data_IF_021994573573
#
_entry.id   IF_021994573573
#
_cell.length_a   1.000
_cell.length_b   1.000
_cell.length_c   1.000
_cell.angle_alpha   90.00
_cell.angle_beta   90.00
_cell.angle_gamma   90.00
#
_symmetry.space_group_name_H-M   'P 1'
#
loop_
_entity.id
_entity.type
_entity.pdbx_description
1 polymer ?
#
# COMPACT_ATOMS: atom_id res chain seq x y z
N UNK A 1 -14.48 -6.37 -25.94
CA UNK A 1 -14.25 -5.47 -25.37
C UNK A 1 -13.17 -5.54 -24.23
N UNK A 2 -12.41 -4.69 -23.41
CA UNK A 2 -11.70 -4.73 -22.20
C UNK A 2 -12.31 -4.15 -21.35
N UNK A 3 -12.69 -4.74 -20.69
CA UNK A 3 -13.34 -4.10 -18.97
C UNK A 3 -12.08 -3.73 -17.78
N UNK A 4 -12.55 -3.13 -16.98
CA UNK A 4 -11.63 -3.27 -15.96
C UNK A 4 -10.84 -4.31 -15.24
N UNK A 5 -11.64 -5.35 -15.22
CA UNK A 5 -11.11 -6.57 -14.59
C UNK A 5 -10.56 -7.38 -15.39
N UNK A 6 -10.40 -6.80 -16.96
CA UNK A 6 -9.28 -7.20 -17.34
C UNK A 6 -7.82 -7.20 -17.44
N UNK A 7 -7.54 -5.66 -16.92
CA UNK A 7 -6.48 -5.26 -16.96
C UNK A 7 -6.06 -4.83 -14.85
N UNK A 8 -6.84 -5.12 -14.31
CA UNK A 8 -6.57 -5.61 -12.53
C UNK A 8 -6.92 -6.50 -12.13
N UNK A 9 -6.04 -7.17 -10.67
CA UNK A 9 -6.89 -8.37 -10.60
C UNK A 9 -8.49 -8.25 -10.09
N UNK A 10 -8.98 -9.17 -10.08
CA UNK A 10 -10.69 -9.62 -9.02
C UNK A 10 -10.26 -8.75 -7.83
N UNK A 11 -9.37 -9.31 -7.24
CA UNK A 11 -9.03 -8.77 -5.34
C UNK A 11 -8.15 -6.98 -5.20
N UNK A 12 -8.41 -6.53 -6.13
CA UNK A 12 -7.90 -5.25 -6.33
C UNK A 12 -8.27 -4.30 -5.12
N UNK A 13 -9.91 -4.16 -5.07
CA UNK A 13 -10.56 -3.31 -4.19
C UNK A 13 -10.59 -4.30 -2.63
N UNK A 14 -10.44 -5.18 -2.54
CA UNK A 14 -10.05 -5.71 -1.44
C UNK A 14 -9.50 -5.16 -0.28
N UNK A 15 -8.35 -4.66 -0.16
CA UNK A 15 -7.61 -4.23 0.91
C UNK A 15 -8.76 -2.38 1.35
N UNK A 16 -9.46 -1.77 0.54
CA UNK A 16 -10.23 -0.63 0.30
C UNK A 16 -12.23 -0.99 0.81
N UNK A 17 -12.49 -2.33 0.69
CA UNK A 17 -13.63 -2.54 1.10
C UNK A 17 -13.84 -3.58 2.26
N UNK A 18 -12.44 -3.63 2.59
CA UNK A 18 -12.23 -4.58 4.56
C UNK A 18 -12.58 -3.76 5.72
N UNK A 19 -12.60 -4.08 6.66
CA UNK A 19 -12.65 -4.39 8.21
C UNK A 19 -11.03 -3.18 8.06
N UNK A 20 -9.93 -3.21 7.33
CA UNK A 20 -8.86 -2.48 7.52
C UNK A 20 -8.59 -1.52 7.02
N UNK A 21 -9.63 -1.06 6.01
CA UNK A 21 -9.34 0.06 4.66
C UNK A 21 -8.72 1.14 5.61
N UNK A 22 -9.20 1.63 6.85
CA UNK A 22 -8.33 3.28 6.58
C UNK A 22 -6.75 2.57 6.56
N UNK A 23 -6.15 1.88 7.62
CA UNK A 23 -4.81 1.63 7.44
C UNK A 23 -4.53 1.10 5.74
N UNK A 24 -5.05 0.83 5.24
CA UNK A 24 -4.62 0.03 3.72
C UNK A 24 -4.67 1.44 2.88
N UNK A 25 -5.64 2.48 2.93
CA UNK A 25 -5.59 3.63 2.91
C UNK A 25 -4.31 4.49 3.12
N UNK A 26 -4.21 4.28 3.97
CA UNK A 26 -3.32 5.29 4.50
C UNK A 26 -1.78 4.90 4.34
N UNK A 27 -1.62 3.69 4.04
CA UNK A 27 -0.30 2.67 3.73
C UNK A 27 -0.25 3.31 2.47
N UNK A 28 -1.01 3.19 1.66
CA UNK A 28 -0.92 3.31 0.01
C UNK A 28 -0.81 4.40 -0.42
N UNK A 29 -1.01 5.76 0.77
CA UNK A 29 -0.54 6.54 0.14
C UNK A 29 0.48 7.44 1.13
N UNK A 30 1.00 6.89 1.99
CA UNK A 30 2.48 6.78 2.44
C UNK A 30 3.57 6.59 1.56
N UNK A 31 3.05 5.20 0.87
CA UNK A 31 4.01 4.55 0.02
C UNK A 31 4.11 5.36 -0.98
N UNK A 32 2.95 6.00 -1.57
CA UNK A 32 2.89 6.96 -2.51
C UNK A 32 4.01 8.09 -2.81
N UNK A 33 3.96 8.39 -1.58
CA UNK A 33 4.22 9.82 -1.21
C UNK A 33 5.65 9.49 -0.76
N UNK A 34 6.84 7.97 -0.69
CA UNK A 34 8.03 7.98 -0.72
C UNK A 34 8.62 8.08 -1.92
N UNK A 35 8.14 7.96 -3.11
CA UNK A 35 8.70 7.70 -4.11
C UNK A 35 8.56 9.06 -4.96
N UNK A 36 10.23 9.77 -4.55
CA UNK A 36 10.47 10.76 -4.67
C UNK A 36 10.88 11.19 -6.62
N UNK A 37 10.13 12.39 -6.78
CA UNK A 37 9.20 12.69 -8.57
C UNK A 37 9.58 12.11 -9.60
N UNK A 38 9.88 11.11 -9.79
CA UNK A 38 9.62 9.80 -10.63
C UNK A 38 9.40 8.21 -9.93
N UNK A 39 7.92 7.53 -10.43
CA UNK A 39 7.64 6.62 -9.54
C UNK A 39 8.58 5.65 -10.51
N UNK A 40 8.50 5.64 -11.01
CA UNK A 40 9.64 4.51 -11.75
C UNK A 40 10.65 3.70 -11.75
N UNK A 41 11.13 4.24 -10.58
CA UNK A 41 12.75 3.55 -9.86
C UNK A 41 12.29 2.14 -8.71
N UNK A 42 10.92 2.62 -7.97
CA UNK A 42 10.69 1.78 -6.86
C UNK A 42 11.13 2.34 -5.89
N UNK A 43 10.74 2.02 -4.83
CA UNK A 43 11.59 2.54 -3.46
C UNK A 43 12.39 0.96 -2.76
N UNK A 44 13.01 1.11 -1.83
CA UNK A 44 14.04 0.08 -1.35
C UNK A 44 12.91 -0.70 -0.30
N UNK A 45 12.62 -1.67 -0.39
CA UNK A 45 11.76 -2.43 0.57
C UNK A 45 12.03 -1.87 1.66
N UNK A 46 13.54 -2.53 2.47
CA UNK A 46 13.63 -2.28 4.03
C UNK A 46 12.64 -0.48 4.40
N UNK A 47 13.01 0.30 2.96
CA UNK A 47 13.16 2.03 3.56
C UNK A 47 11.26 1.78 3.42
N UNK A 48 10.38 1.45 2.58
CA UNK A 48 8.82 1.15 2.79
C UNK A 48 8.62 0.50 4.01
N UNK A 49 9.14 -0.73 4.17
CA UNK A 49 8.72 -1.15 5.55
C UNK A 49 9.16 -0.61 7.13
N UNK A 50 10.26 0.19 6.88
CA UNK A 50 10.38 1.07 8.32
C UNK A 50 9.18 2.75 7.91
N UNK A 51 9.03 2.95 6.79
CA UNK A 51 7.84 4.09 6.70
C UNK A 51 6.29 3.68 7.42
N UNK A 52 5.92 2.54 7.00
CA UNK A 52 5.06 2.24 7.44
C UNK A 52 4.91 1.40 9.05
N UNK A 53 6.33 1.09 9.47
CA UNK A 53 6.40 0.42 10.90
C UNK A 53 6.49 1.80 11.40
N UNK A 54 6.89 3.32 11.30
CA UNK A 54 6.94 4.19 12.18
C UNK A 54 4.79 4.58 12.23
N UNK A 55 4.13 4.63 11.04
CA UNK A 55 2.77 4.84 10.83
C UNK A 55 1.94 3.42 11.89
N UNK A 56 2.26 2.02 12.43
CA UNK A 56 1.89 1.87 12.93
C UNK A 56 2.53 1.73 14.22
N UNK A 57 3.46 2.31 14.48
CA UNK A 57 3.98 2.73 15.89
C UNK A 57 2.91 3.70 16.36
N UNK A 58 2.47 4.70 15.59
CA UNK A 58 1.49 5.68 15.75
C UNK A 58 -0.08 5.28 16.25
N UNK A 59 -0.32 4.76 15.45
CA UNK A 59 -1.35 3.52 14.96
C UNK A 59 -1.25 2.76 15.83
N UNK A 60 -2.15 2.61 16.93
CA UNK A 60 -1.79 1.03 17.61
C UNK A 60 -3.12 0.64 17.66
N UNK A 61 -4.03 0.56 16.49
CA UNK A 61 -4.88 -0.28 15.82
C UNK A 61 -4.63 -1.78 15.49
N UNK A 62 -5.13 -2.36 15.81
CA UNK A 62 -4.45 -3.91 15.81
C UNK A 62 -5.27 -4.66 14.29
N UNK A 63 -4.24 -5.36 13.36
CA UNK A 63 -4.31 -5.74 11.95
C UNK A 63 -4.67 -7.36 12.23
N UNK A 64 -5.37 -7.87 11.40
CA UNK A 64 -5.04 -9.41 11.08
C UNK A 64 -5.32 -9.54 9.62
N UNK A 65 -4.38 -10.22 9.39
CA UNK A 65 -3.96 -10.69 8.09
C UNK A 65 -4.88 -11.93 7.33
N UNK A 66 -4.76 -12.61 8.18
CA UNK A 66 -5.66 -14.47 8.27
C UNK A 66 -7.29 -14.78 8.60
N UNK A 67 -7.85 -15.53 8.78
CA UNK A 67 -8.94 -15.71 9.40
C UNK A 67 -8.74 -16.46 10.40
N UNK A 68 -7.88 -16.89 10.96
CA UNK A 68 -7.49 -16.86 12.21
C UNK A 68 -7.38 -15.78 12.51
N UNK A 69 -7.97 -15.09 13.70
CA UNK A 69 -8.00 -13.87 14.95
C UNK A 69 -6.65 -13.77 15.89
N UNK A 70 -5.28 -14.04 15.04
CA UNK A 70 -4.42 -13.72 15.29
C UNK A 70 -3.59 -12.27 14.66
N UNK A 71 -3.79 -11.69 15.71
CA UNK A 71 -3.06 -10.35 15.42
C UNK A 71 -1.72 -10.15 15.49
N UNK A 72 -1.44 -9.34 14.62
CA UNK A 72 0.38 -9.26 14.37
C UNK A 72 0.46 -7.99 15.28
N UNK A 73 1.03 -8.43 16.22
CA UNK A 73 1.74 -7.64 17.74
C UNK A 73 3.13 -6.60 17.19
N UNK A 74 3.64 -6.99 16.39
CA UNK A 74 4.36 -5.80 16.15
C UNK A 74 4.62 -4.97 15.16
N UNK A 75 4.94 -3.65 14.74
CA UNK A 75 4.80 -2.80 13.83
C UNK A 75 5.40 -3.38 12.69
N UNK A 76 6.62 -3.61 12.91
CA UNK A 76 7.16 -3.93 11.87
C UNK A 76 6.25 -5.25 10.85
N UNK A 77 5.86 -6.05 11.67
CA UNK A 77 5.14 -7.10 10.95
C UNK A 77 3.68 -7.00 10.56
N UNK A 78 3.16 -5.62 11.12
CA UNK A 78 1.91 -5.16 10.56
C UNK A 78 2.45 -4.55 9.60
N UNK A 79 3.53 -3.57 8.98
CA UNK A 79 3.95 -3.29 7.79
C UNK A 79 4.57 -4.17 6.82
N UNK A 80 4.64 -5.53 6.95
CA UNK A 80 5.46 -6.65 6.44
C UNK A 80 4.04 -7.00 6.18
N UNK A 81 3.12 -7.51 6.77
CA UNK A 81 1.85 -7.92 6.04
C UNK A 81 1.30 -7.35 5.38
N UNK A 82 0.71 -5.82 5.39
CA UNK A 82 0.23 -5.05 4.53
C UNK A 82 0.92 -4.77 2.94
N UNK A 83 2.43 -4.65 2.83
CA UNK A 83 3.13 -4.93 1.78
C UNK A 83 2.17 -5.98 1.44
N UNK A 84 2.40 -7.03 1.89
CA UNK A 84 2.30 -8.46 1.43
C UNK A 84 0.23 -8.49 0.48
N UNK A 85 0.16 -8.02 1.79
CA UNK A 85 -1.58 -8.23 1.00
C UNK A 85 -1.62 -7.01 -0.18
N UNK A 86 -1.23 -5.74 -0.05
CA UNK A 86 -1.32 -5.00 -1.52
C UNK A 86 -0.61 -5.22 -2.51
N UNK A 87 0.34 -5.82 -2.20
CA UNK A 87 1.37 -6.64 -3.50
C UNK A 87 0.17 -8.05 -3.94
N UNK A 88 -0.47 -8.41 -3.36
CA UNK A 88 -1.49 -9.98 -3.91
C UNK A 88 -2.40 -9.65 -4.32
N UNK A 89 -3.08 -8.33 -3.94
CA UNK A 89 -3.89 -7.57 -4.55
C UNK A 89 -3.55 -7.06 -5.91
N UNK A 90 -2.44 -6.67 -6.04
CA UNK A 90 -2.01 -6.23 -7.50
C UNK A 90 -1.88 -4.36 -7.15
N UNK A 91 -1.46 -3.79 -6.33
CA UNK A 91 -1.44 -2.66 -5.86
C UNK A 91 0.50 -2.31 -6.21
N UNK A 92 0.86 -3.61 -5.63
CA UNK A 92 2.28 -3.34 -5.65
C UNK A 92 3.25 -4.58 -6.56
N UNK A 93 4.78 -4.55 -6.72
CA UNK A 93 5.19 -5.63 -6.96
C UNK A 93 6.45 -5.15 -6.52
N UNK A 94 7.27 -6.19 -6.37
CA UNK A 94 8.48 -6.41 -5.70
C UNK A 94 9.51 -6.52 -7.21
N UNK A 95 10.19 -5.78 -7.33
CA UNK A 95 11.82 -5.77 -8.18
C UNK A 95 13.03 -5.88 -7.94
N UNK A 96 13.90 -6.82 -8.06
CA UNK A 96 15.16 -7.34 -7.88
C UNK A 96 16.16 -6.07 -8.26
N UNK A 97 17.26 -5.64 -7.35
CA UNK A 97 18.31 -4.95 -7.59
C UNK A 97 19.27 -5.83 -7.74
N UNK A 98 20.68 -5.54 -8.52
CA UNK A 98 21.69 -5.43 -8.86
C UNK A 98 22.66 -6.17 -7.26
N UNK A 99 22.04 -5.81 -6.50
CA UNK A 99 22.89 -5.94 -5.03
C UNK A 99 21.63 -6.87 -4.22
N UNK A 100 21.24 -8.03 -4.35
CA UNK A 100 19.79 -8.68 -3.72
C UNK A 100 19.36 -8.08 -2.89
N UNK A 101 18.77 -6.76 -2.84
CA UNK A 101 17.78 -5.43 -2.83
C UNK A 101 16.53 -6.11 -3.19
N UNK A 102 15.61 -5.68 -2.82
CA UNK A 102 14.29 -5.61 -3.90
C UNK A 102 13.30 -4.16 -3.92
N UNK A 103 13.13 -3.59 -4.41
CA UNK A 103 12.25 -2.49 -4.54
C UNK A 103 10.87 -2.75 -4.13
N UNK A 104 10.16 -1.97 -3.97
CA UNK A 104 8.27 -2.37 -4.08
C UNK A 104 8.39 -1.05 -5.17
N UNK A 105 7.74 -1.41 -6.06
CA UNK A 105 7.63 -0.41 -7.11
C UNK A 105 5.23 -0.58 -6.95
N UNK A 106 4.81 0.89 -7.63
CA UNK A 106 3.52 0.81 -7.82
C UNK A 106 3.36 0.13 -9.11
N UNK A 107 2.25 -0.51 -9.60
CA UNK A 107 1.79 -0.99 -10.22
C UNK A 107 1.79 0.11 -11.27
N UNK A 108 1.06 -0.10 -12.25
CA UNK A 108 0.57 0.72 -13.74
C UNK A 108 -0.55 1.63 -13.23
N UNK A 109 -1.33 -0.01 -12.95
CA UNK A 109 -2.75 0.34 -12.37
C UNK A 109 -3.30 0.90 -11.17
N UNK A 110 -1.82 0.74 -10.12
CA UNK A 110 -2.21 1.32 -8.73
C UNK A 110 -2.67 2.74 -9.05
N UNK A 111 -1.28 3.64 -9.22
CA UNK A 111 -1.06 4.91 -9.84
C UNK A 111 -2.29 5.94 -10.10
N UNK A 112 -3.54 5.72 -10.64
CA UNK A 112 -4.15 6.39 -11.31
C UNK A 112 -5.60 6.40 -9.86
N UNK A 113 -5.30 5.40 -9.17
CA UNK A 113 -6.50 5.51 -7.79
C UNK A 113 -5.53 5.98 -6.89
N UNK A 114 -4.69 5.82 -6.35
CA UNK A 114 -3.81 6.70 -5.39
C UNK A 114 -4.11 7.82 -5.14
N UNK A 115 -3.36 8.44 -7.11
CA UNK A 115 -3.66 9.83 -7.25
C UNK A 115 -5.00 10.47 -6.57
N UNK A 116 -6.41 9.88 -7.04
CA UNK A 116 -7.42 10.49 -7.07
C UNK A 116 -8.03 10.04 -5.86
N UNK A 117 -7.49 9.37 -4.52
CA UNK A 117 -7.60 9.21 -3.38
C UNK A 117 -7.16 10.44 -2.56
N UNK A 118 -5.94 10.87 -3.23
CA UNK A 118 -5.02 12.21 -2.49
C UNK A 118 -5.70 13.22 -3.10
N UNK A 119 -6.20 13.59 -4.25
CA UNK A 119 -7.16 14.92 -4.80
C UNK A 119 -8.44 14.56 -4.06
N UNK A 120 -9.43 13.84 -3.73
CA UNK A 120 -10.11 14.15 -2.67
C UNK A 120 -10.21 14.34 -1.19
N UNK A 121 -9.45 13.49 -1.08
CA UNK A 121 -8.84 14.26 0.50
C UNK A 121 -8.32 16.12 0.38
N UNK A 122 -7.80 16.15 -0.39
CA UNK A 122 -7.51 17.85 -0.67
C UNK A 122 -8.28 18.93 -1.23
N UNK A 123 -9.27 18.08 -1.87
CA UNK A 123 -10.37 18.82 -1.92
C UNK A 123 -11.58 19.14 -0.93
N UNK A 124 -11.49 18.23 0.09
CA UNK A 124 -12.15 18.27 1.38
C UNK A 124 -11.35 19.49 2.26
N UNK A 125 -10.27 19.10 2.55
CA UNK A 125 -9.64 20.41 3.31
C UNK A 125 -9.48 21.53 2.20
N UNK A 126 -9.96 21.69 1.17
CA UNK A 126 -9.88 23.13 0.62
C UNK A 126 -10.84 23.74 0.74
N UNK A 127 -11.83 23.25 0.44
CA UNK A 127 -13.36 23.45 1.49
C UNK A 127 -13.86 23.83 2.73
N UNK A 128 -13.14 23.49 3.91
CA UNK A 128 -12.38 24.20 5.15
C UNK A 128 -11.98 25.21 5.07
#
# INVERSE_FOLDING_TARGET
>A
MKNLFSVISSEFFKPLTGKYKTQYADCLLLIFSSFKSEISYGVDKEAVIAILTDYFNTNTEDISFNDEESFEKDSRSKAFGVINVLKNCGWLEFEDEKNYRQNVVLTEQAIPFIRTMAEVIKNEETEY
#
